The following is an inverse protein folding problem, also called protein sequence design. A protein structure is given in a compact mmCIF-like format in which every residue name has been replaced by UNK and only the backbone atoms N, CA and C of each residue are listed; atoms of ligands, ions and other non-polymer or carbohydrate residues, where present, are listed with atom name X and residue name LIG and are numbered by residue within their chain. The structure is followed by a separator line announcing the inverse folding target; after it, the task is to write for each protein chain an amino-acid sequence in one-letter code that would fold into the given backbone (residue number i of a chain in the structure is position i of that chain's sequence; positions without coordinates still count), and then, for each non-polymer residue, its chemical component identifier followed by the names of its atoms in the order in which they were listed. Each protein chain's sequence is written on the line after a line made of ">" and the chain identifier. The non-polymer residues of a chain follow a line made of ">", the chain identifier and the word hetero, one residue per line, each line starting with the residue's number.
data_IF_268519737539
#
_entry.id   IF_268519737539
#
_cell.length_a   1.000
_cell.length_b   1.000
_cell.length_c   1.000
_cell.angle_alpha   90.00
_cell.angle_beta   90.00
_cell.angle_gamma   90.00
#
_symmetry.space_group_name_H-M   'P 1'
#
loop_
_entity.id
_entity.type
_entity.pdbx_description
1 polymer ?
#
# COMPACT_ATOMS: atom_id res chain seq x y z
N UNK A 1 -8.31 -0.53 -10.03
CA UNK A 1 -8.34 0.46 -8.59
C UNK A 1 -8.22 0.08 -7.52
N UNK A 2 -7.78 0.72 -6.36
CA UNK A 2 -8.52 0.72 -5.02
C UNK A 2 -9.30 1.34 -4.43
N UNK A 3 -10.37 2.03 -4.78
CA UNK A 3 -10.87 2.66 -4.13
C UNK A 3 -11.11 3.40 -2.88
N UNK A 4 -11.76 4.79 -2.28
CA UNK A 4 -11.55 5.04 -1.52
C UNK A 4 -12.57 3.94 0.09
N UNK A 5 -11.91 3.82 1.01
CA UNK A 5 -12.00 2.86 1.92
C UNK A 5 -12.29 1.54 1.66
N UNK A 6 -11.72 1.47 1.26
CA UNK A 6 -11.95 -0.14 0.36
C UNK A 6 -11.54 -1.43 1.48
N UNK A 7 -10.79 -0.85 2.47
CA UNK A 7 -10.81 -2.02 3.76
C UNK A 7 -11.20 -1.18 5.17
N UNK A 8 -12.27 -0.12 4.87
CA UNK A 8 -12.95 0.49 6.23
C UNK A 8 -13.66 0.00 7.11
N UNK A 9 -14.30 -1.39 6.88
CA UNK A 9 -15.01 -2.13 7.52
C UNK A 9 -14.07 -3.17 8.50
N UNK A 10 -13.01 -3.84 7.92
CA UNK A 10 -11.66 -4.31 8.32
C UNK A 10 -10.80 -3.79 9.27
N UNK A 11 -11.44 -3.97 10.63
CA UNK A 11 -10.47 -2.96 11.25
C UNK A 11 -9.21 -3.70 11.78
N UNK A 12 -9.27 -5.54 11.93
CA UNK A 12 -8.54 -6.14 12.96
C UNK A 12 -7.74 -6.54 11.30
N UNK A 13 -7.63 -6.06 10.05
CA UNK A 13 -7.29 -6.64 8.97
C UNK A 13 -5.61 -6.68 9.19
N UNK A 14 -4.16 -7.25 9.02
CA UNK A 14 -2.75 -7.32 9.03
C UNK A 14 -2.50 -7.83 7.94
N UNK A 15 -3.01 -8.45 7.04
CA UNK A 15 -2.61 -8.93 5.69
C UNK A 15 -3.44 -8.90 4.55
N UNK A 16 -2.55 -7.69 3.60
CA UNK A 16 -3.25 -7.88 2.13
C UNK A 16 -2.42 -7.85 0.90
N UNK A 17 -3.08 -9.20 0.33
CA UNK A 17 -2.44 -9.72 -0.75
C UNK A 17 -2.92 -10.04 -2.20
N UNK A 18 -3.02 -8.90 -2.68
CA UNK A 18 -3.46 -7.93 -3.43
C UNK A 18 -2.46 -7.99 -5.22
N UNK A 19 -1.22 -9.20 -5.41
CA UNK A 19 -0.57 -9.00 -6.14
C UNK A 19 -1.32 -9.79 -7.65
N UNK A 20 -0.73 -9.64 -8.95
CA UNK A 20 -1.11 -9.87 -10.10
C UNK A 20 -2.70 -9.91 -10.27
N UNK A 21 -2.64 -8.60 -9.85
CA UNK A 21 -3.90 -7.80 -10.84
C UNK A 21 -3.63 -6.84 -11.39
N UNK A 22 -4.48 -5.47 -11.99
CA UNK A 22 -4.61 -4.80 -13.12
C UNK A 22 -4.59 -3.54 -12.38
N UNK A 23 -4.11 -3.44 -11.09
CA UNK A 23 -4.09 -2.15 -10.11
C UNK A 23 -3.13 -0.81 -10.97
N UNK A 24 -3.88 -0.14 -11.31
CA UNK A 24 -3.37 1.25 -11.81
C UNK A 24 -3.08 2.31 -11.01
N UNK A 25 -4.10 2.56 -9.76
CA UNK A 25 -4.41 3.47 -8.58
C UNK A 25 -4.95 3.36 -7.84
N UNK A 26 -5.09 3.46 -6.72
CA UNK A 26 -4.95 3.48 -5.27
C UNK A 26 -5.61 4.71 -4.74
N UNK A 27 -6.40 4.79 -4.40
CA UNK A 27 -7.01 6.40 -3.98
C UNK A 27 -6.13 6.52 -2.45
N UNK A 28 -5.97 7.81 -2.43
CA UNK A 28 -5.36 8.46 -1.06
C UNK A 28 -6.47 8.18 0.05
N UNK A 29 -7.37 7.48 0.51
CA UNK A 29 -7.79 6.94 1.49
C UNK A 29 -8.17 5.69 1.46
N UNK A 30 -7.76 5.07 0.27
CA UNK A 30 -7.84 3.46 -0.03
C UNK A 30 -7.94 2.92 1.42
N UNK A 31 -6.69 3.04 2.67
CA UNK A 31 -6.49 2.34 3.39
C UNK A 31 -6.77 3.40 4.90
N UNK A 32 -7.85 3.98 4.97
CA UNK A 32 -8.44 4.60 5.95
C UNK A 32 -9.17 3.57 7.13
N UNK A 33 -8.81 3.58 8.05
CA UNK A 33 -9.29 3.12 9.35
C UNK A 33 -8.23 1.55 9.81
N UNK A 34 -7.32 1.15 8.33
CA UNK A 34 -6.78 -0.13 8.76
C UNK A 34 -5.46 0.21 9.41
N UNK A 35 -4.95 0.50 10.17
CA UNK A 35 -3.82 0.61 10.57
C UNK A 35 -2.67 -0.33 11.59
N UNK A 36 -3.47 -1.40 11.32
CA UNK A 36 -3.17 -3.24 11.72
C UNK A 36 -2.62 -3.86 10.79
N UNK A 37 -2.35 -3.17 9.76
CA UNK A 37 -2.09 -4.25 8.09
C UNK A 37 -0.16 -3.74 8.55
N UNK A 38 0.53 -5.19 8.82
CA UNK A 38 1.50 -5.43 8.88
C UNK A 38 2.68 -6.01 7.43
N UNK A 39 1.54 -5.99 6.58
CA UNK A 39 2.08 -7.16 5.28
C UNK A 39 0.92 -6.53 4.29
N UNK A 40 1.88 -5.92 3.04
CA UNK A 40 1.05 -5.35 2.28
C UNK A 40 1.43 -6.02 0.70
N UNK A 41 0.89 -6.79 -0.22
CA UNK A 41 1.58 -6.90 -1.47
C UNK A 41 0.69 -6.28 -2.38
N UNK A 42 1.55 -5.76 -3.62
CA UNK A 42 0.80 -5.31 -4.72
C UNK A 42 1.64 -5.79 -5.52
N UNK A 43 2.60 -6.25 -5.40
CA UNK A 43 3.54 -7.47 -6.83
C UNK A 43 2.95 -7.34 -8.07
N UNK A 44 3.30 -7.42 -9.02
CA UNK A 44 3.15 -7.62 -10.29
C UNK A 44 1.62 -6.79 -10.49
N UNK A 45 1.37 -5.39 -10.08
CA UNK A 45 0.73 -4.92 -10.88
C UNK A 45 1.28 -3.79 -11.49
N UNK A 46 0.29 -2.61 -11.83
CA UNK A 46 0.30 -1.65 -12.91
C UNK A 46 0.69 -0.25 -12.39
N UNK A 47 1.20 -0.50 -10.87
CA UNK A 47 0.93 1.13 -10.66
C UNK A 47 2.35 1.90 -11.29
N UNK A 48 1.71 3.15 -11.55
CA UNK A 48 2.55 4.08 -12.22
C UNK A 48 3.92 5.03 -11.24
N UNK A 49 2.91 5.16 -9.91
CA UNK A 49 3.35 5.97 -9.04
C UNK A 49 2.95 5.38 -7.31
N UNK A 50 3.31 5.46 -5.91
CA UNK A 50 2.82 5.53 -4.96
C UNK A 50 2.58 6.90 -4.68
N UNK A 51 2.97 7.74 -5.26
CA UNK A 51 2.34 9.31 -4.62
C UNK A 51 1.08 9.47 -4.58
N UNK A 52 0.04 9.32 -3.66
CA UNK A 52 -1.07 9.70 -2.75
C UNK A 52 -1.60 8.24 -2.80
N UNK A 53 -1.13 7.08 -2.76
CA UNK A 53 -1.40 5.71 -2.21
C UNK A 53 -2.22 5.39 -0.78
N UNK A 54 -2.20 6.49 -0.20
CA UNK A 54 -2.56 6.75 1.17
C UNK A 54 -1.85 5.83 2.32
N UNK A 55 -0.54 5.60 1.88
CA UNK A 55 0.38 4.52 2.87
C UNK A 55 0.48 4.73 4.18
N UNK A 56 -0.01 6.38 4.52
CA UNK A 56 0.66 6.87 5.47
C UNK A 56 -0.26 6.77 7.22
N UNK A 57 -1.93 6.01 6.24
CA UNK A 57 -2.70 4.80 7.36
C UNK A 57 -1.87 4.18 7.90
N UNK A 58 -0.74 3.22 7.23
CA UNK A 58 0.01 1.91 7.80
C UNK A 58 0.84 1.71 8.16
N UNK A 59 0.73 2.41 9.66
CA UNK A 59 1.65 2.86 10.47
C UNK A 59 2.21 1.58 11.11
N UNK A 60 1.64 0.46 10.84
CA UNK A 60 2.06 -0.78 11.51
C UNK A 60 2.99 -1.71 10.09
N UNK A 61 2.73 -1.40 9.00
CA UNK A 61 3.07 -1.83 8.30
C UNK A 61 5.26 -2.33 8.41
N UNK A 62 5.73 -3.65 8.24
CA UNK A 62 6.29 -4.14 8.26
C UNK A 62 6.91 -4.72 6.76
N UNK A 63 6.29 -4.77 6.35
CA UNK A 63 6.54 -5.61 4.93
C UNK A 63 5.89 -4.98 3.99
N UNK A 64 6.44 -4.04 2.49
CA UNK A 64 5.40 -3.99 1.69
C UNK A 64 6.67 -4.39 0.27
N UNK A 65 6.01 -5.32 -0.53
CA UNK A 65 5.98 -5.23 -1.54
C UNK A 65 5.04 -4.46 -3.09
N UNK A 66 6.53 -3.70 -4.06
CA UNK A 66 5.86 -2.93 -5.01
C UNK A 66 6.40 -3.64 -5.80
N UNK A 67 7.12 -4.85 -6.04
CA UNK A 67 7.74 -5.30 -7.10
C UNK A 67 6.69 -5.45 -8.32
N UNK A 68 8.10 -5.57 -9.52
CA UNK A 68 7.14 -5.56 -10.92
C UNK A 68 6.06 -4.80 -11.41
N UNK A 69 6.12 -3.67 -10.80
CA UNK A 69 4.80 -2.47 -11.00
C UNK A 69 6.00 -1.56 -12.26
N UNK A 70 5.05 -0.73 -12.67
CA UNK A 70 5.60 0.30 -13.32
C UNK A 70 5.88 1.77 -12.86
N UNK A 71 6.45 1.25 -11.34
CA UNK A 71 6.93 2.86 -11.15
C UNK A 71 8.67 3.17 -11.57
N UNK A 72 8.45 4.19 -12.17
CA UNK A 72 9.81 4.98 -12.28
C UNK A 72 10.46 5.85 -11.14
N UNK A 73 9.90 5.92 -10.04
CA UNK A 73 10.79 5.99 -9.30
C UNK A 73 9.20 6.14 -7.62
N UNK A 74 10.39 6.27 -6.45
CA UNK A 74 9.63 5.85 -5.26
C UNK A 74 9.94 7.09 -4.30
N UNK A 75 8.87 8.16 -4.02
CA UNK A 75 9.07 9.26 -3.89
C UNK A 75 9.32 9.12 -2.14
N UNK A 76 10.36 9.48 -1.20
CA UNK A 76 10.56 9.62 -0.02
C UNK A 76 9.34 9.89 1.07
N UNK A 77 8.79 10.87 0.12
CA UNK A 77 7.32 11.65 1.04
C UNK A 77 6.36 10.30 1.12
N UNK A 78 6.30 9.22 0.17
CA UNK A 78 5.25 8.36 0.18
C UNK A 78 5.55 7.77 1.22
N UNK A 79 6.95 7.01 1.69
CA UNK A 79 7.03 6.11 2.77
C UNK A 79 7.36 6.94 4.14
N UNK A 80 7.01 7.90 4.34
CA UNK A 80 7.89 8.93 5.10
C UNK A 80 7.14 8.61 6.71
N UNK A 81 5.76 7.94 7.01
CA UNK A 81 5.17 7.74 7.64
C UNK A 81 5.71 6.10 8.26
N UNK A 82 6.16 5.23 7.15
CA UNK A 82 6.20 3.50 7.30
C UNK A 82 7.43 3.55 8.31
N UNK A 83 6.86 4.23 9.61
CA UNK A 83 8.30 3.68 10.98
C UNK A 83 8.56 2.59 11.17
N UNK A 84 7.87 1.18 10.84
CA UNK A 84 7.91 0.02 11.16
C UNK A 84 8.70 -0.77 10.05
N UNK A 85 8.58 -0.21 8.95
CA UNK A 85 8.95 -0.90 7.05
C UNK A 85 10.49 -1.37 7.80
N UNK A 86 10.36 -2.97 7.63
CA UNK A 86 11.49 -3.69 7.82
C UNK A 86 11.88 -4.07 6.23
N UNK A 87 10.97 -4.42 5.52
CA UNK A 87 11.36 -5.18 4.17
C UNK A 87 10.42 -4.02 2.82
N UNK A 88 11.56 -3.53 1.93
CA UNK A 88 10.65 -3.15 0.98
C UNK A 88 11.19 -3.90 -0.50
N UNK A 89 10.27 -4.48 -1.33
CA UNK A 89 10.61 -5.45 -2.36
C UNK A 89 10.04 -4.28 -3.54
#
# INVERSE_FOLDING_TARGET
>A
MIPSGAFTDLPLLQSAELQENRIQEIASNAFINVPNILYLNLSNNLLPSLEHAGLSALRSLEVLDISNNRLTRVATESLRDLEWLVELK
#
